data_IF_708950752874
#
_entry.id   IF_708950752874
#
_cell.length_a   1.000
_cell.length_b   1.000
_cell.length_c   1.000
_cell.angle_alpha   90.00
_cell.angle_beta   90.00
_cell.angle_gamma   90.00
#
_symmetry.space_group_name_H-M   'P 1'
#
loop_
_entity.id
_entity.type
_entity.pdbx_description
1 polymer ?
#
# COMPACT_ATOMS: atom_id res chain seq x y z
N UNK A 1 15.53 -16.87 -0.95
CA UNK A 1 15.17 -16.71 -2.09
C UNK A 1 15.07 -14.80 -2.88
N UNK A 2 16.08 -14.97 -3.42
CA UNK A 2 16.21 -13.36 -3.94
C UNK A 2 14.82 -12.89 -5.07
N UNK A 3 14.42 -11.65 -4.64
CA UNK A 3 13.64 -11.14 -5.55
C UNK A 3 14.38 -11.04 -6.55
N UNK A 4 13.12 -11.39 -8.01
CA UNK A 4 13.91 -11.38 -9.19
C UNK A 4 13.37 -9.72 -10.62
N UNK A 5 13.26 -8.54 -9.03
CA UNK A 5 12.39 -7.38 -9.44
C UNK A 5 13.48 -6.75 -10.15
N UNK A 6 13.59 -6.31 -11.98
CA UNK A 6 14.70 -5.86 -13.14
C UNK A 6 15.00 -4.58 -12.31
N UNK A 7 16.74 -4.59 -12.15
CA UNK A 7 16.87 -3.34 -11.98
C UNK A 7 17.47 -2.35 -13.06
N UNK A 8 16.85 -2.58 -14.00
CA UNK A 8 16.60 -1.66 -14.91
C UNK A 8 15.55 -1.05 -14.13
N UNK A 9 14.48 -1.60 -14.00
CA UNK A 9 13.53 -0.99 -14.10
C UNK A 9 13.34 0.03 -12.25
N UNK A 10 14.01 -0.85 -11.35
CA UNK A 10 13.89 0.07 -10.11
C UNK A 10 15.04 1.83 -10.46
N UNK A 11 15.90 1.76 -11.30
CA UNK A 11 16.72 2.62 -11.93
C UNK A 11 16.15 3.71 -12.50
N UNK A 12 15.50 3.05 -13.77
CA UNK A 12 14.20 4.26 -13.67
C UNK A 12 13.32 4.80 -12.74
N UNK A 13 12.56 4.15 -12.35
CA UNK A 13 12.08 4.69 -11.07
C UNK A 13 12.48 6.23 -9.99
N UNK A 14 13.96 5.01 -10.02
CA UNK A 14 14.89 6.37 -9.12
C UNK A 14 15.09 7.65 -10.00
N UNK A 15 15.26 7.34 -10.94
CA UNK A 15 15.66 8.80 -12.00
C UNK A 15 14.03 9.47 -12.05
N UNK A 16 13.11 9.02 -12.15
CA UNK A 16 11.55 9.65 -12.72
C UNK A 16 11.84 10.58 -10.92
N UNK A 17 11.90 9.71 -9.85
CA UNK A 17 11.79 10.67 -9.20
C UNK A 17 12.32 11.73 -8.60
N UNK A 18 13.85 11.45 -8.95
CA UNK A 18 15.17 12.65 -8.52
C UNK A 18 14.88 14.10 -9.86
N UNK A 19 13.73 13.35 -11.14
CA UNK A 19 13.84 14.32 -12.21
C UNK A 19 12.16 14.85 -11.77
N UNK A 20 11.62 14.40 -10.55
CA UNK A 20 10.15 14.50 -10.50
C UNK A 20 9.09 14.56 -11.27
N UNK A 21 9.39 13.68 -11.86
CA UNK A 21 8.58 12.69 -13.12
C UNK A 21 7.62 11.52 -12.00
N UNK A 22 6.90 12.10 -11.04
CA UNK A 22 6.40 11.21 -10.36
C UNK A 22 5.13 10.50 -10.63
N UNK A 23 4.61 11.01 -11.81
CA UNK A 23 3.44 10.39 -12.69
C UNK A 23 4.08 8.74 -13.16
N UNK A 24 5.44 9.08 -13.72
CA UNK A 24 5.84 8.05 -14.21
C UNK A 24 6.69 6.76 -13.15
N UNK A 25 6.63 7.48 -12.02
CA UNK A 25 7.39 6.76 -11.10
C UNK A 25 6.55 5.79 -10.78
N UNK A 26 5.08 6.17 -10.57
CA UNK A 26 3.93 5.94 -9.69
C UNK A 26 3.13 4.51 -10.44
N UNK A 27 3.41 4.78 -11.82
CA UNK A 27 3.09 3.68 -13.28
C UNK A 27 3.99 2.81 -12.97
N UNK A 28 5.40 2.97 -13.51
CA UNK A 28 6.04 1.52 -12.91
C UNK A 28 5.75 0.89 -11.62
N UNK A 29 5.76 1.90 -10.31
CA UNK A 29 5.81 0.93 -9.40
C UNK A 29 4.96 -0.08 -9.28
N UNK A 30 3.46 0.75 -9.89
CA UNK A 30 2.39 -0.09 -9.60
C UNK A 30 2.41 -1.63 -10.76
N UNK A 31 3.19 -1.39 -11.64
CA UNK A 31 3.27 -2.65 -12.81
C UNK A 31 4.31 -3.51 -12.08
N UNK A 32 5.30 -2.85 -10.65
CA UNK A 32 6.15 -3.81 -10.30
C UNK A 32 5.36 -4.67 -9.18
N UNK A 33 4.43 -3.95 -8.45
CA UNK A 33 3.66 -3.89 -7.66
C UNK A 33 2.85 -5.22 -7.89
N UNK A 34 2.43 -5.18 -9.34
CA UNK A 34 1.45 -5.96 -9.32
C UNK A 34 2.20 -7.36 -9.60
N UNK A 35 3.51 -7.40 -10.27
CA UNK A 35 4.31 -8.69 -10.72
C UNK A 35 4.60 -9.33 -9.22
N UNK A 36 4.83 -7.94 -8.32
CA UNK A 36 5.78 -8.77 -6.90
C UNK A 36 5.00 -8.37 -5.61
N UNK A 37 3.55 -8.44 -5.63
CA UNK A 37 2.54 -8.14 -4.68
C UNK A 37 3.11 -7.70 -3.24
N UNK A 38 4.28 -8.80 -3.06
CA UNK A 38 4.43 -9.46 -1.80
C UNK A 38 5.83 -8.33 -1.07
N UNK A 39 6.25 -7.47 -2.21
CA UNK A 39 7.73 -6.62 -1.55
C UNK A 39 7.28 -5.70 -1.01
N UNK A 40 7.33 -5.32 0.29
CA UNK A 40 6.99 -4.41 0.94
C UNK A 40 7.57 -3.17 0.24
N UNK A 41 8.74 -2.98 0.33
CA UNK A 41 9.74 -1.88 -0.09
C UNK A 41 8.76 -1.22 -1.58
N UNK A 42 8.06 -1.89 -2.23
CA UNK A 42 8.00 -1.07 -3.72
C UNK A 42 6.56 -0.32 -3.00
N UNK A 43 5.89 -1.21 -2.04
CA UNK A 43 4.90 -0.68 -1.47
C UNK A 43 4.85 0.85 -0.95
N UNK A 44 5.99 0.74 -0.20
CA UNK A 44 6.22 1.89 0.59
C UNK A 44 6.66 3.02 -0.43
N UNK A 45 7.82 2.50 -1.24
CA UNK A 45 7.82 3.77 -2.29
C UNK A 45 6.62 4.51 -2.97
N UNK A 46 5.45 3.36 -3.12
CA UNK A 46 4.73 4.17 -3.93
C UNK A 46 3.74 5.05 -3.16
N UNK A 47 3.35 4.74 -1.82
CA UNK A 47 2.98 5.37 -0.38
C UNK A 47 3.39 6.94 -0.64
N UNK A 48 5.06 7.18 -0.26
CA UNK A 48 6.09 8.22 -0.48
C UNK A 48 5.06 9.23 -1.41
N UNK A 49 5.15 8.51 -2.39
CA UNK A 49 4.46 8.90 -4.08
C UNK A 49 3.26 9.78 -4.31
N UNK A 50 2.76 8.94 -3.62
CA UNK A 50 1.04 9.27 -3.61
C UNK A 50 1.39 10.19 -2.58
N UNK A 51 1.92 10.47 -1.35
CA UNK A 51 1.61 11.74 -0.60
C UNK A 51 2.19 12.57 -1.36
N UNK A 52 3.14 12.48 -1.95
CA UNK A 52 4.15 13.81 -2.65
C UNK A 52 2.85 14.39 -3.63
N UNK A 53 1.99 13.63 -3.96
CA UNK A 53 1.71 13.68 -5.04
C UNK A 53 -0.03 14.53 -4.64
N UNK A 54 0.21 14.38 -3.18
CA UNK A 54 -1.38 15.17 -2.21
C UNK A 54 -2.25 14.04 -2.35
N UNK A 55 -2.39 12.54 -2.55
CA UNK A 55 -3.22 11.74 -2.60
C UNK A 55 -3.02 10.59 -0.91
N UNK A 56 -3.11 11.51 0.16
CA UNK A 56 -2.99 10.79 1.39
C UNK A 56 -3.51 9.54 1.46
N UNK A 57 -5.05 9.29 1.13
CA UNK A 57 -5.61 7.83 1.49
C UNK A 57 -4.74 7.05 0.58
N UNK A 58 -4.56 7.30 -0.74
CA UNK A 58 -3.91 6.06 -1.22
C UNK A 58 -2.22 5.84 -0.75
N UNK A 59 -1.61 7.47 -0.45
CA UNK A 59 -0.61 6.94 0.68
C UNK A 59 -0.78 5.90 1.31
N UNK A 60 -1.70 6.27 2.19
CA UNK A 60 -2.32 5.24 3.05
C UNK A 60 -2.59 3.83 2.77
N UNK A 61 -2.93 3.33 1.99
CA UNK A 61 -3.13 2.22 1.21
C UNK A 61 -2.07 1.48 0.91
N UNK A 62 -0.80 2.12 0.77
CA UNK A 62 0.39 1.71 0.11
C UNK A 62 1.71 1.64 1.28
N UNK A 63 0.93 2.64 2.29
CA UNK A 63 1.88 2.36 3.74
C UNK A 63 1.71 1.55 4.78
N UNK A 64 0.27 1.20 4.87
CA UNK A 64 -0.73 -0.05 5.63
C UNK A 64 -0.14 -1.02 6.34
N UNK A 65 1.00 -1.84 5.86
CA UNK A 65 1.32 -3.00 6.02
C UNK A 65 2.94 -2.65 6.66
N UNK A 66 3.36 -1.43 6.41
CA UNK A 66 4.73 -0.59 6.96
C UNK A 66 4.28 -1.13 8.98
N UNK A 67 5.69 -1.79 8.97
CA UNK A 67 5.48 -2.04 10.78
C UNK A 67 5.90 -0.27 11.69
N UNK A 68 6.51 -0.09 11.01
CA UNK A 68 7.43 1.51 11.90
C UNK A 68 6.45 2.61 10.88
N UNK A 69 5.46 3.34 11.37
CA UNK A 69 5.00 4.41 10.76
C UNK A 69 5.09 5.94 11.72
N UNK A 70 5.76 6.69 11.23
CA UNK A 70 5.59 7.87 11.14
C UNK A 70 4.01 8.37 11.56
N UNK A 71 4.22 9.69 12.30
CA UNK A 71 2.80 10.16 12.47
C UNK A 71 1.91 10.63 11.35
N UNK A 72 2.53 11.00 9.94
CA UNK A 72 2.09 11.09 9.03
C UNK A 72 1.80 10.10 8.06
N UNK A 73 2.17 9.23 8.35
CA UNK A 73 1.72 7.53 8.07
C UNK A 73 0.44 7.23 8.72
N UNK A 74 0.76 7.24 9.85
CA UNK A 74 -0.41 6.76 10.89
C UNK A 74 -1.70 7.75 10.30
N UNK A 75 -1.65 9.15 9.98
CA UNK A 75 -2.88 9.89 9.67
C UNK A 75 -3.36 9.22 8.47
N UNK A 76 -2.26 8.89 7.37
CA UNK A 76 -2.32 8.67 5.95
C UNK A 76 -3.49 7.26 5.73
N UNK A 77 -3.05 6.54 7.15
CA UNK A 77 -3.25 4.69 6.94
C UNK A 77 -5.17 4.90 7.76
N UNK A 78 -5.28 6.36 8.74
CA UNK A 78 -6.51 6.51 9.36
C UNK A 78 -7.35 6.91 7.91
N UNK A 79 -6.96 7.85 6.96
CA UNK A 79 -7.52 8.11 6.29
C UNK A 79 -8.22 7.08 4.88
N UNK A 80 -7.37 6.41 4.57
CA UNK A 80 -7.51 5.26 3.86
C UNK A 80 -8.64 4.37 4.37
N UNK A 81 -8.59 4.10 5.79
CA UNK A 81 -9.41 2.86 6.83
C UNK A 81 -10.86 3.79 6.79
N UNK A 82 -10.65 4.96 6.47
CA UNK A 82 -11.94 5.62 6.33
C UNK A 82 -12.88 5.47 5.26
N UNK A 83 -11.84 5.89 4.20
CA UNK A 83 -12.22 5.67 2.78
C UNK A 83 -12.93 4.32 2.10
N UNK A 84 -12.50 3.16 3.23
CA UNK A 84 -13.42 1.93 2.92
C UNK A 84 -14.38 1.48 4.06
N UNK A 85 -14.82 2.43 4.56
CA UNK A 85 -16.23 2.71 5.32
C UNK A 85 -15.31 1.96 6.64
N UNK A 86 -14.06 1.93 7.49
CA UNK A 86 -13.82 1.45 8.52
C UNK A 86 -13.99 -0.30 8.69
N UNK A 87 -14.16 -1.22 7.09
CA UNK A 87 -14.70 -2.07 7.58
C UNK A 87 -13.22 -2.95 7.11
N UNK A 88 -12.87 -3.78 7.71
CA UNK A 88 -11.82 -4.66 8.20
C UNK A 88 -11.40 -5.50 6.67
N UNK A 89 -13.01 -6.07 6.41
CA UNK A 89 -12.52 -7.33 4.84
C UNK A 89 -12.43 -5.99 3.85
N UNK A 90 -13.10 -4.74 3.73
CA UNK A 90 -12.87 -4.18 2.57
C UNK A 90 -11.55 -3.49 2.71
N UNK A 91 -11.06 -3.38 3.85
CA UNK A 91 -9.22 -2.90 4.18
C UNK A 91 -8.58 -3.91 3.49
N UNK A 92 -8.59 -4.91 3.95
CA UNK A 92 -7.69 -6.54 3.43
C UNK A 92 -8.04 -6.80 2.07
N UNK A 93 -9.26 -6.79 1.30
CA UNK A 93 -9.00 -7.09 -0.09
C UNK A 93 -8.26 -6.03 -0.81
N UNK A 94 -8.44 -4.81 -0.40
CA UNK A 94 -7.93 -3.75 -0.87
C UNK A 94 -6.55 -3.31 -0.93
N UNK A 95 -6.00 -4.08 -0.03
CA UNK A 95 -4.45 -4.42 -0.07
C UNK A 95 -3.99 -4.93 -1.14
N UNK A 96 -4.90 -6.17 -1.29
CA UNK A 96 -4.40 -7.52 -2.84
C UNK A 96 -2.88 -7.81 -1.76
N UNK A 97 -2.62 -7.76 -0.71
CA UNK A 97 -1.82 -8.79 -0.27
C UNK A 97 -1.23 -9.91 -0.28
N UNK A 98 -0.56 -10.53 -0.96
CA UNK A 98 -0.94 -11.81 -1.10
C UNK A 98 0.35 -12.88 -0.38
N UNK A 99 1.34 -12.34 0.71
CA UNK A 99 2.07 -12.58 1.34
C UNK A 99 1.65 -13.16 2.80
N UNK A 100 1.99 -13.89 3.73
CA UNK A 100 2.26 -14.00 4.87
C UNK A 100 2.22 -12.51 5.69
N UNK A 101 0.71 -11.85 6.57
CA UNK A 101 1.22 -11.14 7.35
C UNK A 101 -0.11 -11.16 8.24
N UNK A 102 0.87 -10.62 9.30
CA UNK A 102 -0.74 -11.13 10.82
C UNK A 102 -1.02 -9.59 10.52
N UNK A 103 -1.00 -8.79 10.17
CA UNK A 103 -2.12 -7.46 10.02
C UNK A 103 -3.04 -8.16 9.57
N UNK A 104 -2.58 -8.57 8.19
CA UNK A 104 -3.72 -9.19 7.07
C UNK A 104 -4.66 -10.35 7.56
N UNK A 105 -4.35 -10.68 8.41
CA UNK A 105 -4.93 -11.96 8.94
C UNK A 105 -5.97 -11.23 10.16
N UNK A 106 -5.33 -10.00 11.65
CA UNK A 106 -5.98 -9.65 11.82
C UNK A 106 -7.13 -8.61 11.40
N UNK A 107 -7.14 -8.41 10.59
CA UNK A 107 -7.81 -7.99 9.61
C UNK A 107 -9.42 -8.40 9.45
N UNK A 108 -8.86 -10.09 8.66
CA UNK A 108 -9.76 -10.69 8.71
C UNK A 108 -10.50 -11.21 9.48
N UNK A 109 -9.99 -11.47 10.33
CA UNK A 109 -10.77 -11.96 12.13
C UNK A 109 -11.51 -11.37 12.64
N UNK A 110 -11.34 -9.72 12.34
CA UNK A 110 -11.81 -8.19 12.89
C UNK A 110 -13.30 -8.02 11.93
N UNK A 111 -13.32 -9.18 10.80
CA UNK A 111 -14.33 -8.68 9.64
C UNK A 111 -15.51 -9.25 10.29
N UNK A 112 -16.48 -8.46 10.47
CA UNK A 112 -17.53 -8.45 11.33
C UNK A 112 -18.54 -9.43 11.33
N UNK A 113 -19.34 -10.31 11.80
CA UNK A 113 -19.83 -11.32 11.93
C UNK A 113 -20.72 -10.72 11.65
N UNK A 114 -20.85 -10.06 11.26
CA UNK A 114 -22.06 -9.58 11.32
C UNK A 114 -22.59 -9.31 10.36
N UNK A 115 -22.59 -8.96 9.39
CA UNK A 115 -23.15 -9.13 8.36
C UNK A 115 -24.44 -9.16 9.13
N UNK A 116 -24.72 -10.00 9.37
CA UNK A 116 -26.01 -10.26 10.35
C UNK A 116 -25.87 -9.37 11.05
N UNK A 117 -25.00 -8.74 11.97
CA UNK A 117 -25.64 -8.25 13.10
C UNK A 117 -25.31 -7.08 12.42
N UNK A 118 -25.62 -6.57 11.47
CA UNK A 118 -25.72 -5.58 10.82
C UNK A 118 -26.52 -5.15 10.47
N UNK A 119 -27.38 -6.10 10.48
CA UNK A 119 -28.50 -5.91 10.38
C UNK A 119 -29.43 -5.34 10.33
#
# INVERSE_FOLDING_TARGET
>A
MTTKIPKKTLKRIEEDIENNNLGKARERLHGLIFTYPNELHLRKQLGDIYYKLQYPEMAGRYWYLEEHKTDIMHESCLLFEKSMGNDPYHIARALKFKGDSSKIKKLYKEQPLSPVQKK
#
